data_IF_588938648737
#
_entry.id   IF_588938648737
#
_cell.length_a   1.000
_cell.length_b   1.000
_cell.length_c   1.000
_cell.angle_alpha   90.00
_cell.angle_beta   90.00
_cell.angle_gamma   90.00
#
_symmetry.space_group_name_H-M   'P 1'
#
loop_
_entity.id
_entity.type
_entity.pdbx_description
1 polymer ?
#
# COMPACT_ATOMS: atom_id res chain seq x y z
N UNK A 1 -7.66 8.42 -14.58
CA UNK A 1 -5.88 8.09 -13.79
C UNK A 1 -5.75 6.70 -13.77
N UNK A 2 -4.23 7.35 -14.73
CA UNK A 2 -3.53 5.73 -14.71
C UNK A 2 -2.80 5.49 -13.95
N UNK A 3 -2.62 4.21 -13.30
CA UNK A 3 -1.54 3.97 -12.62
C UNK A 3 -0.38 4.55 -12.07
N UNK A 4 0.52 4.35 -13.37
CA UNK A 4 1.62 4.97 -13.33
C UNK A 4 1.29 6.33 -12.62
N UNK A 5 1.03 7.33 -12.96
CA UNK A 5 0.84 8.68 -12.60
C UNK A 5 0.49 8.70 -10.64
N UNK A 6 -0.42 7.96 -10.53
CA UNK A 6 -0.39 7.35 -9.06
C UNK A 6 0.53 7.20 -8.45
N UNK A 7 1.46 6.37 -9.04
CA UNK A 7 2.99 5.34 -8.41
C UNK A 7 3.39 6.79 -8.36
N UNK A 8 3.70 7.72 -9.54
CA UNK A 8 4.65 9.14 -10.07
C UNK A 8 4.18 9.96 -8.11
N UNK A 9 3.17 9.84 -8.07
CA UNK A 9 2.48 11.32 -7.05
C UNK A 9 3.04 10.72 -5.54
N UNK A 10 2.65 9.01 -5.34
CA UNK A 10 2.92 8.25 -4.16
C UNK A 10 4.04 8.20 -3.73
N UNK A 11 5.20 8.35 -5.15
CA UNK A 11 6.75 8.80 -4.34
C UNK A 11 7.42 9.67 -4.24
N UNK A 12 6.63 10.70 -4.71
CA UNK A 12 6.68 12.50 -4.66
C UNK A 12 6.00 12.59 -3.11
N UNK A 13 5.37 11.34 -2.02
CA UNK A 13 4.83 12.00 -1.10
C UNK A 13 3.45 12.49 -0.90
N UNK A 14 2.75 12.64 -1.91
CA UNK A 14 1.00 12.92 -2.26
C UNK A 14 0.21 11.82 -1.70
N UNK A 15 0.45 11.81 -0.35
CA UNK A 15 -1.13 11.39 0.40
C UNK A 15 -1.93 11.06 -0.13
N UNK A 16 -2.77 11.45 -0.84
CA UNK A 16 -4.04 10.96 -1.67
C UNK A 16 -3.23 10.16 -2.82
N UNK A 17 -2.13 9.89 -3.04
CA UNK A 17 -2.08 8.68 -4.07
C UNK A 17 -1.58 7.39 -2.97
N UNK A 18 -0.75 7.83 -2.10
CA UNK A 18 -0.43 6.68 -1.03
C UNK A 18 -1.88 6.34 -0.86
N UNK A 19 -2.88 6.58 -0.19
CA UNK A 19 -4.50 6.41 0.00
C UNK A 19 -4.66 5.68 -0.89
N UNK A 20 -4.56 5.87 -2.13
CA UNK A 20 -5.79 5.42 -3.18
C UNK A 20 -4.56 4.17 -3.62
N UNK A 21 -3.82 3.89 -3.92
CA UNK A 21 -2.56 2.43 -3.82
C UNK A 21 -2.90 1.63 -2.70
N UNK A 22 -2.98 2.07 -1.45
CA UNK A 22 -3.42 1.13 -0.29
C UNK A 22 -4.84 0.76 -0.64
N UNK A 23 -5.72 1.63 -1.19
CA UNK A 23 -7.17 1.35 -1.51
C UNK A 23 -7.09 0.03 -2.48
N UNK A 24 -6.31 0.33 -3.67
CA UNK A 24 -6.29 -1.01 -4.49
C UNK A 24 -5.94 -1.94 -4.13
N UNK A 25 -5.27 -2.41 -3.54
CA UNK A 25 -4.29 -3.39 -2.81
C UNK A 25 -5.09 -4.21 -1.23
N UNK A 26 -6.53 -3.09 -1.06
CA UNK A 26 -6.55 -3.69 0.13
C UNK A 26 -7.60 -4.96 0.20
N UNK A 27 -7.78 -5.77 -0.56
CA UNK A 27 -8.41 -6.73 -0.85
C UNK A 27 -6.82 -7.98 -0.19
N UNK A 28 -5.92 -7.44 -1.42
CA UNK A 28 -4.87 -8.40 -0.99
C UNK A 28 -4.54 -8.12 0.22
N UNK A 29 -4.08 -7.13 0.75
CA UNK A 29 -3.60 -6.85 2.29
C UNK A 29 -4.67 -7.97 3.58
N UNK A 30 -6.11 -7.34 3.36
CA UNK A 30 -6.69 -8.45 4.29
C UNK A 30 -6.18 -9.65 4.11
N UNK A 31 -6.43 -10.31 2.56
CA UNK A 31 -6.29 -11.74 2.57
C UNK A 31 -4.60 -12.09 3.28
N UNK A 32 -3.64 -11.28 3.54
CA UNK A 32 -2.52 -11.66 3.66
C UNK A 32 -2.35 -11.03 5.74
N UNK A 33 -3.53 -10.71 5.76
CA UNK A 33 -3.72 -10.32 7.51
C UNK A 33 -3.81 -11.42 8.09
N UNK A 34 -5.07 -12.24 7.42
CA UNK A 34 -5.25 -13.31 8.33
C UNK A 34 -4.64 -14.02 9.07
N UNK A 35 -4.77 -13.98 10.13
CA UNK A 35 -4.52 -15.03 11.37
C UNK A 35 -5.18 -16.26 11.75
N UNK A 36 -5.16 -17.39 11.55
CA UNK A 36 -5.98 -18.42 11.88
C UNK A 36 -7.81 -17.97 11.42
N UNK A 37 -7.35 -18.21 10.49
CA UNK A 37 -9.10 -17.31 9.90
C UNK A 37 -10.23 -16.18 10.61
N UNK A 38 -8.90 -15.38 11.17
CA UNK A 38 -9.69 -14.06 11.44
C UNK A 38 -8.59 -12.92 11.12
N UNK A 39 -8.89 -12.03 10.72
CA UNK A 39 -8.39 -10.68 10.61
C UNK A 39 -7.75 -10.00 11.52
N UNK A 40 -6.00 -10.23 11.38
CA UNK A 40 -5.08 -9.54 12.45
C UNK A 40 -4.72 -8.32 11.83
N UNK A 41 -5.25 -6.99 12.76
CA UNK A 41 -4.95 -5.94 12.64
C UNK A 41 -3.66 -5.38 12.41
N UNK A 42 -2.55 -5.87 13.50
CA UNK A 42 -1.27 -5.78 14.01
C UNK A 42 -0.40 -5.86 12.38
N UNK A 43 -0.95 -6.98 11.91
CA UNK A 43 -0.35 -7.54 10.53
C UNK A 43 -0.54 -6.93 9.34
N UNK A 44 -2.16 -6.49 9.29
CA UNK A 44 -2.43 -5.48 8.47
C UNK A 44 -1.58 -4.29 8.47
N UNK A 45 -1.80 -3.34 9.50
CA UNK A 45 -0.96 -2.27 10.03
C UNK A 45 0.73 -2.43 9.37
N UNK A 46 1.08 -3.98 9.97
CA UNK A 46 2.72 -3.96 9.49
C UNK A 46 3.00 -4.25 7.47
N UNK A 47 1.88 -4.55 7.22
CA UNK A 47 2.07 -4.75 5.74
C UNK A 47 1.43 -3.56 5.29
N UNK A 48 0.74 -3.01 5.99
CA UNK A 48 0.49 -1.17 5.00
C UNK A 48 2.02 -0.56 5.35
N UNK A 49 2.72 -0.26 6.49
CA UNK A 49 3.65 0.17 6.83
C UNK A 49 4.68 -0.25 5.78
N UNK A 50 5.15 -1.39 5.18
CA UNK A 50 6.35 -1.82 4.33
C UNK A 50 5.83 -1.19 2.80
N UNK A 51 4.39 -1.41 2.40
CA UNK A 51 4.10 -0.93 1.13
C UNK A 51 4.32 0.53 1.24
N UNK A 52 4.12 1.00 2.35
CA UNK A 52 4.36 2.96 2.03
C UNK A 52 6.01 3.05 2.07
N UNK A 53 6.98 2.42 2.70
CA UNK A 53 8.14 2.31 2.92
C UNK A 53 8.76 1.89 1.36
N UNK A 54 8.31 0.65 0.97
CA UNK A 54 8.86 0.22 -0.39
C UNK A 54 8.30 1.36 -1.42
N UNK A 55 7.02 2.29 -1.37
CA UNK A 55 7.07 3.13 -2.44
C UNK A 55 7.88 4.27 -2.31
N UNK A 56 8.22 4.71 -1.16
CA UNK A 56 9.15 5.62 -1.41
C UNK A 56 10.77 5.47 -1.63
N UNK A 57 10.60 3.78 -1.63
CA UNK A 57 12.07 3.40 -1.91
C UNK A 57 12.31 3.07 -3.60
N UNK A 58 10.84 3.04 -3.91
CA UNK A 58 11.09 2.79 -5.62
C UNK A 58 10.99 3.70 -6.93
N UNK A 59 12.27 3.78 -7.69
CA UNK A 59 12.73 4.82 -8.72
C UNK A 59 12.35 4.28 -10.26
N UNK A 60 11.20 4.70 -10.37
CA UNK A 60 11.13 5.07 -11.57
C UNK A 60 12.31 5.93 -12.68
N UNK A 61 12.49 5.17 -13.41
CA UNK A 61 13.65 5.85 -14.70
C UNK A 61 13.01 6.00 -16.14
#
# INVERSE_FOLDING_TARGET
MDFVDILHKAIAGDENAILMILKIYEPLIKSNSKWRGKLDEDLEEYIIIRIIKNIHKFKIN
#
